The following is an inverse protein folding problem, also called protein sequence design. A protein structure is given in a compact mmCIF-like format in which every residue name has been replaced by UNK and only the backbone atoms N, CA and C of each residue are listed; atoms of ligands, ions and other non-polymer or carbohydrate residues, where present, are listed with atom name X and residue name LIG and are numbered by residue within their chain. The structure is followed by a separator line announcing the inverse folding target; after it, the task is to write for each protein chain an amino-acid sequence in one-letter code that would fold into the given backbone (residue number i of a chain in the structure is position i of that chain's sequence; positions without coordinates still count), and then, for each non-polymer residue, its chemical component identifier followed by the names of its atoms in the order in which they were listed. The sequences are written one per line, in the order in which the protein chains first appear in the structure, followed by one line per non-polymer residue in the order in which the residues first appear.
data_IF_555361235616
#
_entry.id   IF_555361235616
#
_cell.length_a   1.000
_cell.length_b   1.000
_cell.length_c   1.000
_cell.angle_alpha   90.00
_cell.angle_beta   90.00
_cell.angle_gamma   90.00
#
_symmetry.space_group_name_H-M   'P 1'
#
loop_
_entity.id
_entity.type
_entity.pdbx_description
1 polymer ?
#
# COMPACT_ATOMS: atom_id res chain seq x y z
N UNK A 1 10.61 5.54 -24.09
CA UNK A 1 9.44 5.47 -22.66
C UNK A 1 9.92 5.56 -21.86
N UNK A 2 9.91 6.93 -21.04
CA UNK A 2 11.04 6.93 -19.62
C UNK A 2 10.13 5.93 -18.61
N UNK A 3 11.16 5.07 -18.19
CA UNK A 3 10.73 4.49 -17.02
C UNK A 3 10.79 5.00 -15.89
N UNK A 4 9.08 5.87 -15.60
CA UNK A 4 9.21 6.36 -13.91
C UNK A 4 9.29 5.31 -12.92
N UNK A 5 10.47 5.20 -12.37
CA UNK A 5 10.56 3.91 -11.68
C UNK A 5 10.36 4.91 -10.24
N UNK A 6 9.07 5.10 -9.72
CA UNK A 6 8.84 5.85 -8.27
C UNK A 6 9.29 5.26 -7.57
N UNK A 7 9.96 6.30 -6.53
CA UNK A 7 11.15 5.60 -5.21
C UNK A 7 10.13 4.62 -4.93
N UNK A 8 10.41 3.52 -4.17
CA UNK A 8 9.58 2.60 -3.28
C UNK A 8 10.17 2.22 -1.84
N UNK A 9 9.75 2.26 -1.30
CA UNK A 9 10.11 2.20 1.06
C UNK A 9 9.03 1.42 1.17
N UNK A 10 10.28 0.12 2.04
CA UNK A 10 9.26 -0.89 3.04
C UNK A 10 8.94 -0.11 4.34
N UNK A 11 7.61 0.19 4.35
CA UNK A 11 6.72 0.41 5.89
C UNK A 11 6.27 -0.78 6.14
N UNK A 12 6.23 -0.91 7.70
CA UNK A 12 5.55 -1.57 8.57
C UNK A 12 4.63 -1.17 8.94
N UNK A 13 3.45 -2.22 8.74
CA UNK A 13 2.37 -1.45 9.16
C UNK A 13 1.69 -2.34 9.81
N UNK A 14 0.81 -1.96 11.18
CA UNK A 14 -0.22 -2.75 12.06
C UNK A 14 -1.43 -2.70 11.29
N UNK A 15 -2.24 -3.82 11.15
CA UNK A 15 -3.58 -4.07 10.47
C UNK A 15 -4.50 -4.94 10.98
N UNK A 16 -5.42 -4.53 11.94
CA UNK A 16 -6.29 -5.36 12.41
C UNK A 16 -5.63 -6.64 13.52
N UNK A 17 -4.77 -6.03 13.97
CA UNK A 17 -3.43 -6.51 14.87
C UNK A 17 -2.36 -7.27 14.26
N UNK A 18 -2.16 -7.62 12.94
CA UNK A 18 -1.56 -8.39 12.83
C UNK A 18 0.00 -7.58 11.92
N UNK A 19 0.64 -7.71 11.85
CA UNK A 19 2.22 -6.76 10.99
C UNK A 19 2.46 -7.29 9.67
N UNK A 20 2.22 -6.08 8.87
CA UNK A 20 2.50 -6.63 7.59
C UNK A 20 3.67 -5.78 6.70
N UNK A 21 4.88 -6.20 6.22
CA UNK A 21 5.72 -5.52 6.19
C UNK A 21 5.29 -5.10 3.90
N UNK A 22 5.25 -3.51 3.88
CA UNK A 22 4.50 -3.33 2.60
C UNK A 22 5.32 -2.73 1.58
N UNK A 23 5.90 -2.66 0.63
CA UNK A 23 6.84 -2.09 -0.78
C UNK A 23 5.38 -1.12 -0.93
N UNK A 24 5.49 0.12 -0.76
CA UNK A 24 4.62 1.95 -0.91
C UNK A 24 5.47 2.36 -2.07
N UNK A 25 5.03 2.57 -2.95
CA UNK A 25 5.58 3.64 -3.67
C UNK A 25 5.17 5.35 -2.89
N UNK A 26 5.94 6.47 -3.51
CA UNK A 26 5.81 7.76 -3.22
C UNK A 26 4.13 7.87 -4.22
N UNK A 27 3.36 8.51 -3.33
CA UNK A 27 2.16 9.07 -3.80
C UNK A 27 0.99 8.01 -3.61
N UNK A 28 1.39 6.80 -3.43
CA UNK A 28 0.52 5.77 -3.07
C UNK A 28 -0.74 5.71 -1.83
N UNK A 29 -2.22 5.58 -1.99
CA UNK A 29 -2.81 6.17 -0.73
C UNK A 29 -3.01 4.64 -0.12
N UNK A 30 -3.26 5.01 1.51
CA UNK A 30 -3.32 3.92 2.29
C UNK A 30 -4.42 2.97 2.13
N UNK A 31 -5.29 3.69 1.39
CA UNK A 31 -6.76 2.85 0.64
C UNK A 31 -6.30 1.97 -0.60
N UNK A 32 -5.28 2.58 -1.46
CA UNK A 32 -4.50 1.63 -2.42
C UNK A 32 -4.11 0.92 -2.05
N UNK A 33 -2.56 0.84 -1.08
CA UNK A 33 -2.48 0.18 -0.35
C UNK A 33 -2.66 -1.32 0.46
N UNK A 34 -3.99 -0.87 1.49
CA UNK A 34 -4.65 -1.97 1.91
C UNK A 34 -5.59 -3.07 0.97
N UNK A 35 -6.35 -2.38 -0.26
CA UNK A 35 -7.40 -2.62 -0.90
C UNK A 35 -6.08 -3.80 -1.61
N UNK A 36 -5.58 -3.47 -2.83
CA UNK A 36 -4.49 -4.23 -3.40
C UNK A 36 -3.44 -4.99 -3.41
N UNK A 37 -2.50 -4.32 -2.04
CA UNK A 37 -1.35 -5.04 -1.48
C UNK A 37 -2.41 -6.21 -0.56
N UNK A 38 -2.52 -5.61 0.87
CA UNK A 38 -3.27 -6.64 1.57
C UNK A 38 -4.42 -6.98 0.69
N UNK A 39 -5.19 -7.01 -0.06
CA UNK A 39 -6.42 -7.51 -0.12
C UNK A 39 -7.83 -7.03 0.89
N UNK A 40 -7.50 -6.26 1.55
CA UNK A 40 -8.37 -5.71 2.72
C UNK A 40 -9.60 -5.13 1.80
N UNK A 41 -10.77 -5.71 1.30
CA UNK A 41 -11.37 -5.17 0.12
C UNK A 41 -13.09 -4.89 0.57
N UNK A 42 -12.73 -4.46 2.12
CA UNK A 42 -13.88 -4.02 2.92
C UNK A 42 -14.06 -2.70 3.14
N UNK A 43 -12.58 -2.31 2.99
CA UNK A 43 -12.52 -0.40 2.67
C UNK A 43 -13.34 -0.10 1.14
N UNK A 44 -14.39 1.41 1.70
CA UNK A 44 -14.59 1.60 0.34
C UNK A 44 -14.40 2.68 0.28
N UNK A 45 -14.24 3.05 -1.51
CA UNK A 45 -13.81 4.75 -2.14
C UNK A 45 -14.87 5.37 -2.64
N UNK A 46 -15.24 6.34 -1.54
CA UNK A 46 -16.31 6.70 -1.61
C UNK A 46 -16.07 8.79 -1.71
#
# INVERSE_FOLDING_TARGET
MGQNKGNYRIVLLKVNGEEHSVAVKDGETLLDVLRDRLRLTGTKKG
#
